data_IF_347408640280
#
_entry.id   IF_347408640280
#
_cell.length_a   1.000
_cell.length_b   1.000
_cell.length_c   1.000
_cell.angle_alpha   90.00
_cell.angle_beta   90.00
_cell.angle_gamma   90.00
#
_symmetry.space_group_name_H-M   'P 1'
#
loop_
_entity.id
_entity.type
_entity.pdbx_description
1 polymer ?
#
# COMPACT_ATOMS: atom_id res chain seq x y z
N UNK A 1 -0.03 16.18 -17.60
CA UNK A 1 1.03 14.78 -17.69
C UNK A 1 2.24 15.02 -17.39
N UNK A 2 2.87 16.16 -18.15
CA UNK A 2 4.50 16.54 -17.48
C UNK A 2 4.55 17.39 -16.00
N UNK A 3 3.22 17.66 -15.55
CA UNK A 3 3.42 18.28 -14.56
C UNK A 3 3.87 17.02 -13.48
N UNK A 4 3.32 16.13 -13.23
CA UNK A 4 3.17 15.04 -11.97
C UNK A 4 4.19 14.27 -11.60
N UNK A 5 5.62 14.04 -13.04
CA UNK A 5 6.57 13.60 -13.19
C UNK A 5 7.64 14.62 -12.38
N UNK A 6 7.76 15.92 -12.90
CA UNK A 6 8.31 16.90 -12.64
C UNK A 6 8.27 17.17 -10.80
N UNK A 7 7.15 17.18 -10.40
CA UNK A 7 6.39 17.51 -9.14
C UNK A 7 7.05 16.28 -8.56
N UNK A 8 6.74 15.18 -8.64
CA UNK A 8 7.26 13.64 -7.64
C UNK A 8 8.81 13.60 -7.83
N UNK A 9 9.79 14.49 -8.82
CA UNK A 9 11.00 14.43 -9.08
C UNK A 9 11.38 15.73 -8.56
N UNK A 10 10.84 17.13 -8.18
CA UNK A 10 11.23 17.92 -7.34
C UNK A 10 11.43 17.41 -6.26
N UNK A 11 10.17 16.75 -5.36
CA UNK A 11 9.78 16.32 -4.12
C UNK A 11 11.09 14.75 -3.69
N UNK A 12 11.38 14.65 -4.45
CA UNK A 12 12.69 13.30 -4.66
C UNK A 12 14.04 13.88 -4.35
N UNK A 13 14.51 15.16 -5.35
CA UNK A 13 15.30 16.34 -5.29
C UNK A 13 15.57 16.63 -3.61
N UNK A 14 14.03 17.82 -3.71
CA UNK A 14 14.20 18.57 -2.21
C UNK A 14 14.39 17.10 -0.79
N UNK A 15 13.84 15.72 -0.95
CA UNK A 15 14.00 15.06 -0.29
C UNK A 15 15.20 14.73 0.08
N UNK A 16 16.12 14.50 -1.16
CA UNK A 16 17.81 14.45 -1.31
C UNK A 16 18.33 15.22 -0.29
N UNK A 17 18.34 16.68 -1.46
CA UNK A 17 18.93 17.65 -0.78
C UNK A 17 18.98 18.49 0.35
N UNK A 18 17.73 18.40 0.70
CA UNK A 18 17.03 19.72 2.00
C UNK A 18 16.78 18.62 3.47
N UNK A 19 15.77 18.23 2.86
CA UNK A 19 15.83 17.64 3.92
C UNK A 19 16.94 17.04 5.46
N UNK A 20 17.93 15.79 4.69
CA UNK A 20 19.14 15.72 5.58
C UNK A 20 19.51 17.56 5.78
N UNK A 21 19.49 18.10 6.00
CA UNK A 21 20.06 19.49 6.40
C UNK A 21 19.12 19.95 7.87
N UNK A 22 18.24 19.08 7.67
CA UNK A 22 17.20 19.54 9.09
C UNK A 22 17.15 18.36 9.78
N UNK A 23 17.09 16.57 9.68
CA UNK A 23 17.09 16.03 10.35
C UNK A 23 17.87 14.79 10.28
N UNK A 24 18.36 14.45 11.46
CA UNK A 24 19.50 13.46 11.80
C UNK A 24 19.32 12.33 10.88
N UNK A 25 20.27 11.65 10.81
CA UNK A 25 19.70 10.29 10.60
C UNK A 25 18.91 9.27 11.81
N UNK A 26 19.50 9.21 12.89
CA UNK A 26 19.00 8.97 14.31
C UNK A 26 17.30 9.37 14.44
N UNK A 27 17.33 10.66 13.79
CA UNK A 27 15.41 11.25 13.80
C UNK A 27 14.89 10.03 12.45
N UNK A 28 15.85 10.33 11.03
CA UNK A 28 14.75 9.57 9.97
C UNK A 28 14.61 7.81 10.58
N UNK A 29 15.57 7.51 11.22
CA UNK A 29 15.75 6.14 11.28
C UNK A 29 14.54 5.83 12.88
N UNK A 30 14.41 6.72 13.85
CA UNK A 30 13.56 6.48 14.57
C UNK A 30 12.18 6.98 13.83
N UNK A 31 11.57 8.10 13.31
CA UNK A 31 10.62 8.05 12.35
C UNK A 31 9.83 6.94 11.70
N UNK A 32 11.25 6.05 10.81
CA UNK A 32 10.82 5.12 10.11
C UNK A 32 10.42 4.17 10.84
N UNK A 33 11.56 3.46 11.88
CA UNK A 33 11.06 2.25 12.77
C UNK A 33 10.02 2.32 13.58
N UNK A 34 9.99 3.11 13.83
CA UNK A 34 9.20 3.29 15.60
C UNK A 34 7.51 2.89 15.07
N UNK A 35 7.27 3.81 13.89
CA UNK A 35 5.52 3.44 13.21
C UNK A 35 5.31 2.28 12.98
N UNK A 36 6.50 1.65 12.40
CA UNK A 36 5.98 0.13 11.48
C UNK A 36 5.71 -0.86 12.66
N UNK A 37 6.44 -1.37 13.77
CA UNK A 37 6.34 -2.01 14.77
C UNK A 37 4.92 -2.19 15.49
N UNK A 38 4.41 -0.70 15.37
CA UNK A 38 3.52 -0.70 16.30
C UNK A 38 1.80 -0.96 15.32
N UNK A 39 1.57 -0.16 14.16
CA UNK A 39 0.60 -1.14 13.69
C UNK A 39 0.71 -2.32 13.35
N UNK A 40 1.56 -2.29 13.01
CA UNK A 40 1.80 -4.20 12.81
C UNK A 40 1.33 -5.40 13.98
N UNK A 41 1.55 -4.81 15.17
CA UNK A 41 1.70 -5.75 16.47
C UNK A 41 -0.30 -5.07 17.18
N UNK A 42 -0.38 -4.18 16.62
CA UNK A 42 -1.98 -3.84 16.95
C UNK A 42 -2.66 -4.53 16.36
N UNK A 43 -2.84 -4.61 14.79
CA UNK A 43 -3.60 -5.36 13.50
C UNK A 43 -3.45 -6.97 13.97
N UNK A 44 -2.19 -7.31 14.30
CA UNK A 44 -2.03 -8.50 14.81
C UNK A 44 -2.52 -8.99 16.36
N UNK A 45 -2.75 -8.21 16.70
CA UNK A 45 -3.81 -8.03 18.35
C UNK A 45 -5.43 -8.19 17.86
N UNK A 46 -5.03 -7.74 17.54
CA UNK A 46 -6.94 -7.39 16.98
C UNK A 46 -7.54 -8.40 16.11
N UNK A 47 -6.74 -9.62 15.02
CA UNK A 47 -7.17 -10.25 14.78
C UNK A 47 -7.06 -12.01 15.32
N UNK A 48 -5.68 -11.61 16.35
CA UNK A 48 -5.51 -12.85 17.18
C UNK A 48 -6.77 -13.62 17.35
N UNK A 49 -7.71 -13.54 17.35
CA UNK A 49 -9.04 -14.17 17.54
C UNK A 49 -9.30 -15.20 16.94
N UNK A 50 -9.40 -14.21 15.58
CA UNK A 50 -9.85 -15.37 14.54
C UNK A 50 -8.40 -15.79 13.75
N UNK A 51 -7.13 -15.14 13.79
CA UNK A 51 -6.39 -15.95 13.49
C UNK A 51 -5.82 -17.20 14.10
N UNK A 52 -6.10 -17.19 15.36
CA UNK A 52 -5.68 -18.69 16.71
C UNK A 52 -6.79 -19.78 16.30
N UNK A 53 -8.18 -19.07 15.80
CA UNK A 53 -8.93 -19.91 15.96
C UNK A 53 -9.03 -20.68 14.23
N UNK A 54 -8.99 -19.95 13.16
CA UNK A 54 -8.02 -20.82 12.57
C UNK A 54 -6.71 -21.50 12.52
N UNK A 55 -6.00 -20.63 12.68
CA UNK A 55 -4.55 -21.91 13.05
C UNK A 55 -5.08 -22.89 13.71
N UNK A 56 -5.45 -23.47 14.94
CA UNK A 56 -6.07 -24.05 15.52
C UNK A 56 -7.34 -25.20 15.74
N UNK A 57 -8.22 -24.77 14.62
CA UNK A 57 -9.10 -25.71 14.52
C UNK A 57 -9.30 -25.33 12.39
N UNK A 58 -8.56 -25.05 11.91
CA UNK A 58 -8.48 -25.46 10.65
C UNK A 58 -7.07 -25.60 10.28
N UNK A 59 -5.96 -26.09 10.48
CA UNK A 59 -5.06 -26.50 9.92
C UNK A 59 -4.45 -26.59 8.37
N UNK A 60 -5.91 -26.94 7.77
CA UNK A 60 -5.60 -27.04 6.40
C UNK A 60 -5.71 -25.36 5.59
N UNK A 61 -6.28 -24.53 6.21
CA UNK A 61 -6.04 -22.99 5.81
C UNK A 61 -4.60 -22.33 5.65
N UNK A 62 -3.63 -22.82 5.08
CA UNK A 62 -2.38 -22.26 5.05
C UNK A 62 -2.45 -20.79 4.44
N UNK A 63 -1.93 -20.02 5.52
CA UNK A 63 -1.72 -18.15 4.96
C UNK A 63 -1.71 -18.23 3.18
N UNK A 64 -0.89 -19.06 2.51
CA UNK A 64 -1.16 -18.64 0.85
C UNK A 64 -2.18 -19.63 0.79
N UNK A 65 -3.21 -19.79 0.87
CA UNK A 65 -4.93 -20.59 0.16
C UNK A 65 -5.84 -19.49 0.73
N UNK A 66 -5.68 -18.34 1.50
CA UNK A 66 -6.10 -17.24 1.77
C UNK A 66 -5.29 -15.96 0.63
N UNK A 67 -4.65 -16.51 0.60
CA UNK A 67 -4.09 -15.23 -0.28
C UNK A 67 -4.55 -15.52 -1.68
N UNK A 68 -4.57 -16.58 -2.28
CA UNK A 68 -5.10 -17.27 -3.28
C UNK A 68 -6.90 -16.97 -3.55
N UNK A 69 -7.73 -16.70 -2.09
CA UNK A 69 -9.03 -16.54 -2.34
C UNK A 69 -8.87 -15.31 -2.40
N UNK A 70 -8.12 -14.52 -1.74
CA UNK A 70 -7.97 -12.59 -1.97
C UNK A 70 -7.47 -12.64 -3.26
N UNK A 71 -6.75 -13.25 -4.18
CA UNK A 71 -6.56 -13.32 -5.66
C UNK A 71 -7.52 -13.59 -6.56
N UNK A 72 -8.14 -14.62 -6.38
CA UNK A 72 -9.65 -14.68 -6.73
C UNK A 72 -11.04 -13.84 -6.65
N UNK A 73 -11.13 -13.53 -5.64
CA UNK A 73 -11.71 -12.20 -5.18
C UNK A 73 -11.87 -11.12 -6.06
N UNK A 74 -10.36 -10.54 -6.40
CA UNK A 74 -9.74 -9.38 -7.26
C UNK A 74 -10.57 -9.93 -8.82
N UNK A 75 -10.25 -11.03 -8.90
CA UNK A 75 -10.94 -11.51 -10.32
C UNK A 75 -12.75 -11.86 -10.58
N UNK A 76 -12.96 -12.08 -9.67
CA UNK A 76 -14.42 -11.68 -9.31
C UNK A 76 -15.37 -10.30 -9.32
N UNK A 77 -14.14 -9.68 -8.63
CA UNK A 77 -14.98 -7.88 -8.78
C UNK A 77 -14.63 -7.51 -9.93
N UNK A 78 -13.47 -8.01 -10.77
CA UNK A 78 -13.98 -7.80 -12.10
C UNK A 78 -14.87 -8.05 -13.35
N UNK A 79 -14.79 -9.49 -12.81
CA UNK A 79 -16.45 -9.92 -13.59
C UNK A 79 -17.71 -8.86 -12.97
N UNK A 80 -17.52 -8.70 -11.95
CA UNK A 80 -18.88 -8.41 -11.45
C UNK A 80 -18.82 -7.26 -11.87
N UNK A 81 -17.99 -6.26 -11.90
CA UNK A 81 -17.63 -5.02 -13.02
C UNK A 81 -18.16 -5.10 -14.01
N UNK A 82 -17.57 -6.41 -14.88
CA UNK A 82 -17.99 -6.76 -16.61
C UNK A 82 -19.39 -6.79 -16.69
N UNK A 83 -20.26 -7.36 -15.87
CA UNK A 83 -21.50 -7.69 -16.01
C UNK A 83 -22.70 -6.68 -15.85
N UNK A 84 -22.18 -5.91 -14.68
CA UNK A 84 -22.72 -4.21 -14.39
C UNK A 84 -23.63 -4.82 -13.36
N UNK A 85 -22.92 -5.78 -12.42
CA UNK A 85 -23.58 -5.99 -11.27
C UNK A 85 -23.75 -5.23 -10.15
N UNK A 86 -25.02 -4.87 -8.99
CA UNK A 86 -24.89 -4.02 -8.29
C UNK A 86 -23.65 -3.48 -8.15
N UNK A 87 -23.85 -2.22 -7.09
CA UNK A 87 -22.80 -1.32 -7.09
C UNK A 87 -22.19 -2.17 -5.06
N UNK A 88 -23.73 -2.00 -4.38
CA UNK A 88 -23.57 -3.01 -3.16
C UNK A 88 -22.78 -3.90 -2.72
N UNK A 89 -23.11 -4.76 -4.16
CA UNK A 89 -22.59 -6.42 -4.36
C UNK A 89 -21.15 -6.04 -4.26
N UNK A 90 -20.87 -4.94 -5.25
CA UNK A 90 -19.30 -4.78 -5.46
C UNK A 90 -18.45 -4.20 -4.45
N UNK A 91 -19.37 -3.08 -3.68
CA UNK A 91 -18.49 -2.78 -2.55
C UNK A 91 -18.79 -3.94 -1.71
N UNK A 92 -19.12 -4.47 -1.07
CA UNK A 92 -19.43 -5.38 -0.21
C UNK A 92 -18.11 -6.31 -0.37
N UNK A 93 -18.18 -6.99 -1.93
CA UNK A 93 -16.94 -8.12 -2.19
C UNK A 93 -16.01 -7.16 -2.22
N UNK A 94 -15.55 -6.21 -2.25
CA UNK A 94 -14.62 -5.13 -1.85
C UNK A 94 -13.82 -4.83 -0.43
N UNK A 95 -14.64 -5.38 -0.41
CA UNK A 95 -14.57 -5.20 1.53
C UNK A 95 -13.92 -6.10 2.13
N UNK A 96 -14.62 -7.71 1.75
CA UNK A 96 -14.03 -8.78 2.19
C UNK A 96 -12.74 -9.01 1.19
N UNK A 97 -12.92 -8.43 -0.12
CA UNK A 97 -11.34 -8.65 -0.23
C UNK A 97 -10.14 -7.84 0.39
N UNK A 98 -10.07 -6.60 0.74
CA UNK A 98 -9.42 -5.78 1.32
C UNK A 98 -8.87 -6.54 3.03
N UNK A 99 -10.38 -7.46 3.21
CA UNK A 99 -10.51 -8.15 4.83
C UNK A 99 -9.42 -9.57 4.83
N UNK A 100 -9.36 -10.34 3.35
CA UNK A 100 -8.93 -11.44 3.36
C UNK A 100 -7.39 -10.62 3.51
N UNK A 101 -6.18 -9.92 3.12
CA UNK A 101 -5.32 -9.57 2.66
C UNK A 101 -4.95 -8.68 4.43
N UNK A 102 -5.49 -7.93 5.21
CA UNK A 102 -5.36 -8.18 6.33
C UNK A 102 -5.52 -9.26 7.16
N UNK A 103 -6.07 -10.91 6.51
CA UNK A 103 -6.03 -12.05 7.66
C UNK A 103 -5.20 -12.71 7.48
N UNK A 104 -4.40 -12.77 5.91
CA UNK A 104 -3.84 -13.90 5.89
C UNK A 104 -2.17 -13.41 6.42
N UNK A 105 -1.64 -12.07 5.52
CA UNK A 105 -0.62 -11.59 6.58
C UNK A 105 -0.70 -11.54 8.21
N UNK A 106 -1.21 -11.76 8.56
CA UNK A 106 -1.91 -11.57 10.46
C UNK A 106 -1.55 -13.20 10.72
N UNK A 107 -2.49 -14.14 10.01
CA UNK A 107 -2.61 -15.23 10.39
C UNK A 107 -0.64 -15.94 9.96
N UNK A 108 -0.13 -15.88 9.03
CA UNK A 108 1.13 -16.28 8.51
C UNK A 108 2.30 -15.23 9.77
N UNK A 109 2.02 -14.64 10.47
CA UNK A 109 2.64 -13.90 11.45
C UNK A 109 2.84 -14.36 12.59
N UNK A 110 1.08 -14.66 13.41
CA UNK A 110 1.16 -15.23 14.43
C UNK A 110 1.24 -16.59 14.64
N UNK A 111 0.56 -17.47 13.24
CA UNK A 111 1.07 -18.89 13.13
C UNK A 111 2.47 -19.27 12.80
N UNK A 112 3.69 -18.03 12.64
CA UNK A 112 4.85 -18.37 12.02
C UNK A 112 5.43 -18.98 10.94
N UNK A 113 4.15 -18.63 9.65
CA UNK A 113 4.21 -19.77 8.67
C UNK A 113 4.50 -18.74 7.45
N UNK A 114 5.57 -17.67 7.84
CA UNK A 114 5.50 -16.38 7.04
C UNK A 114 6.15 -17.41 5.80
N UNK A 115 6.08 -17.34 4.38
CA UNK A 115 6.90 -17.68 3.31
C UNK A 115 7.40 -16.15 2.23
N UNK A 116 8.14 -16.96 1.61
CA UNK A 116 8.69 -15.74 0.29
C UNK A 116 7.36 -15.66 -0.77
N UNK A 117 6.61 -16.88 -0.92
CA UNK A 117 5.48 -17.05 -2.25
C UNK A 117 4.66 -16.11 -1.34
N UNK A 118 4.44 -16.23 -0.88
CA UNK A 118 2.92 -15.38 0.33
C UNK A 118 3.58 -13.60 -0.01
N UNK A 119 4.64 -13.19 0.48
CA UNK A 119 5.13 -12.03 0.31
C UNK A 119 4.56 -11.74 -1.26
N UNK A 120 5.14 -12.24 -2.24
CA UNK A 120 4.90 -11.88 -3.58
C UNK A 120 3.48 -11.86 -3.74
N UNK A 121 3.31 -12.94 -3.16
CA UNK A 121 1.62 -13.26 -3.85
C UNK A 121 0.62 -11.77 -3.14
N UNK A 122 1.21 -11.55 -2.30
CA UNK A 122 0.19 -10.16 -1.54
C UNK A 122 0.68 -8.76 -2.30
N UNK A 123 1.73 -8.69 -2.85
CA UNK A 123 2.45 -7.58 -3.38
C UNK A 123 1.87 -7.39 -4.42
N UNK A 124 1.47 -8.92 -5.49
CA UNK A 124 1.31 -8.83 -7.16
C UNK A 124 -0.66 -8.64 -6.58
N UNK A 125 -1.14 -9.38 -5.63
CA UNK A 125 -2.59 -9.16 -5.31
C UNK A 125 -3.25 -7.56 -5.18
N UNK A 126 -2.29 -7.07 -4.24
CA UNK A 126 -2.33 -5.23 -3.79
C UNK A 126 -2.62 -4.75 -5.08
N UNK A 127 -1.32 -4.99 -5.93
CA UNK A 127 -1.39 -3.93 -7.28
C UNK A 127 -2.51 -4.37 -8.22
N UNK A 128 -2.74 -5.50 -8.34
CA UNK A 128 -3.93 -6.43 -8.63
C UNK A 128 -5.22 -5.40 -8.80
N UNK A 129 -5.17 -5.47 -7.23
CA UNK A 129 -6.66 -4.64 -6.99
C UNK A 129 -7.09 -3.52 -7.19
N UNK A 130 -5.86 -2.68 -6.91
CA UNK A 130 -5.70 -1.35 -7.46
C UNK A 130 -5.94 -0.85 -8.85
N UNK A 131 -5.41 -1.84 -9.71
CA UNK A 131 -5.75 -1.78 -11.00
C UNK A 131 -6.82 -1.83 -11.43
N UNK A 132 -7.76 -3.20 -11.29
CA UNK A 132 -8.67 -3.39 -11.33
C UNK A 132 -9.72 -2.02 -10.98
N UNK A 133 -9.72 -2.16 -9.57
CA UNK A 133 -10.96 -1.15 -9.39
C UNK A 133 -10.68 0.07 -10.12
N UNK A 134 -9.54 0.51 -10.06
CA UNK A 134 -9.28 2.30 -10.55
C UNK A 134 -9.49 2.10 -12.09
N UNK A 135 -9.02 0.84 -13.14
CA UNK A 135 -9.47 0.43 -14.42
C UNK A 135 -10.88 1.02 -14.27
N UNK A 136 -12.02 -0.03 -13.78
CA UNK A 136 -13.36 -0.15 -13.83
C UNK A 136 -14.42 1.39 -13.56
N UNK A 137 -13.75 1.89 -12.63
CA UNK A 137 -13.90 3.21 -11.70
C UNK A 137 -13.31 4.56 -12.97
N UNK A 138 -12.94 4.44 -13.88
CA UNK A 138 -12.20 5.26 -14.98
C UNK A 138 -13.58 4.83 -15.89
N UNK A 139 -13.66 3.69 -16.13
CA UNK A 139 -14.10 3.40 -17.16
C UNK A 139 -16.00 4.25 -17.32
N UNK A 140 -16.09 3.82 -15.89
CA UNK A 140 -17.44 4.49 -15.19
C UNK A 140 -17.31 5.58 -15.26
N UNK A 141 -16.19 6.54 -15.55
CA UNK A 141 -16.42 7.87 -15.29
C UNK A 141 -16.44 8.56 -13.83
N UNK A 142 -16.02 7.49 -12.89
CA UNK A 142 -16.38 7.70 -11.67
C UNK A 142 -14.84 8.71 -10.96
N UNK A 143 -13.83 7.89 -11.19
CA UNK A 143 -12.55 8.04 -11.06
C UNK A 143 -12.09 8.60 -12.43
N UNK A 144 -11.49 9.99 -12.04
CA UNK A 144 -10.62 10.97 -13.36
C UNK A 144 -9.07 10.21 -13.21
N UNK A 145 -9.20 9.61 -14.88
CA UNK A 145 -8.31 9.41 -14.93
C UNK A 145 -6.91 10.29 -14.90
N UNK A 146 -6.26 11.76 -14.60
CA UNK A 146 -5.69 11.79 -14.10
C UNK A 146 -5.21 11.80 -12.72
N UNK A 147 -6.42 12.06 -11.84
CA UNK A 147 -6.21 11.21 -10.57
C UNK A 147 -5.88 9.99 -10.19
N UNK A 148 -5.87 8.85 -10.59
CA UNK A 148 -5.07 7.56 -11.22
C UNK A 148 -3.69 7.94 -11.81
N UNK A 149 -3.36 9.01 -12.56
CA UNK A 149 -1.67 8.73 -13.24
C UNK A 149 -1.09 9.00 -11.96
N UNK A 150 -1.64 10.32 -11.66
CA UNK A 150 -0.72 11.16 -10.35
C UNK A 150 -0.43 10.09 -9.20
N UNK A 151 -1.35 9.07 -8.89
CA UNK A 151 -1.34 8.06 -8.15
C UNK A 151 -0.22 7.00 -8.10
N UNK A 152 -0.59 6.55 -9.37
CA UNK A 152 0.47 5.40 -10.40
C UNK A 152 2.01 6.15 -10.58
N UNK A 153 2.42 7.57 -10.61
CA UNK A 153 3.65 8.40 -11.17
C UNK A 153 3.81 8.23 -9.80
N UNK A 154 3.23 8.36 -8.47
CA UNK A 154 3.84 8.24 -7.13
C UNK A 154 4.36 7.43 -6.55
N UNK A 155 3.41 5.83 -6.61
CA UNK A 155 3.82 4.74 -6.52
C UNK A 155 4.74 4.19 -7.48
N UNK A 156 5.31 4.32 -8.51
CA UNK A 156 6.13 4.27 -9.05
C UNK A 156 7.44 5.00 -8.84
N UNK A 157 7.36 6.00 -8.56
CA UNK A 157 8.35 6.84 -8.31
C UNK A 157 9.12 6.63 -6.32
N UNK A 158 8.05 6.32 -5.83
CA UNK A 158 8.56 5.45 -4.37
C UNK A 158 9.14 4.68 -4.40
N UNK A 159 8.46 3.27 -5.38
CA UNK A 159 9.05 2.08 -5.46
C UNK A 159 10.45 2.43 -5.96
N UNK A 160 11.27 3.05 -7.05
CA UNK A 160 12.53 3.13 -7.08
C UNK A 160 13.44 3.96 -6.46
N UNK A 161 12.76 4.76 -5.23
CA UNK A 161 13.69 4.78 -4.65
C UNK A 161 13.91 4.10 -3.04
N UNK A 162 12.83 3.41 -3.61
CA UNK A 162 13.02 1.93 -2.22
C UNK A 162 13.88 1.01 -2.51
N UNK A 163 14.00 0.92 -4.06
CA UNK A 163 14.58 -0.31 -4.33
C UNK A 163 16.18 0.08 -4.57
N UNK A 164 16.69 1.61 -4.74
CA UNK A 164 17.80 2.15 -4.65
C UNK A 164 17.83 2.31 -2.96
N UNK A 165 17.33 2.59 -1.97
CA UNK A 165 18.13 2.48 -0.55
C UNK A 165 18.33 1.00 -0.32
N UNK A 166 17.35 -0.07 -0.72
CA UNK A 166 17.46 -1.63 -0.48
C UNK A 166 19.22 -1.60 -1.26
N UNK A 167 19.64 -0.99 -2.07
CA UNK A 167 20.77 -1.64 -2.88
C UNK A 167 21.96 -0.86 -2.39
N UNK A 168 21.77 0.44 -1.40
CA UNK A 168 22.68 1.14 -1.04
C UNK A 168 22.86 0.37 0.59
N UNK A 169 21.91 -0.21 0.80
CA UNK A 169 22.30 -0.72 2.22
C UNK A 169 23.07 -2.36 2.40
N UNK A 170 23.23 -2.30 0.90
CA UNK A 170 23.82 -3.66 0.97
C UNK A 170 23.36 -5.03 0.95
N UNK A 171 21.71 -5.21 0.71
CA UNK A 171 21.37 -6.09 1.00
C UNK A 171 21.48 -6.28 2.58
N UNK A 172 22.06 -6.01 3.44
CA UNK A 172 21.71 -6.05 4.70
C UNK A 172 20.51 -5.70 5.45
N UNK A 173 19.40 -4.98 4.23
CA UNK A 173 18.45 -4.93 4.82
C UNK A 173 17.16 -6.41 4.78
N UNK A 174 17.46 -6.97 5.60
CA UNK A 174 17.27 -8.49 5.47
C UNK A 174 15.53 -7.95 5.33
N UNK A 175 14.54 -9.44 4.58
CA UNK A 175 12.85 -8.87 4.59
C UNK A 175 12.14 -8.89 5.96
N UNK A 176 13.07 -9.06 7.20
CA UNK A 176 12.67 -8.95 8.50
C UNK A 176 12.60 -7.57 9.27
N UNK A 177 13.79 -6.58 9.18
CA UNK A 177 13.83 -5.46 8.93
C UNK A 177 13.36 -4.60 7.86
N UNK A 178 11.91 -4.66 7.81
CA UNK A 178 11.00 -4.34 7.36
C UNK A 178 10.68 -2.40 7.68
N UNK A 179 11.03 -1.57 7.47
CA UNK A 179 11.18 -0.50 8.16
C UNK A 179 10.15 0.31 6.57
N UNK A 180 8.77 -0.49 6.60
CA UNK A 180 7.99 -0.29 6.27
C UNK A 180 7.26 1.30 6.73
N UNK A 181 7.75 2.53 6.37
CA UNK A 181 7.06 3.72 6.89
C UNK A 181 6.00 3.74 6.64
N UNK A 182 5.02 3.74 8.12
CA UNK A 182 3.74 4.03 8.30
C UNK A 182 3.04 4.89 7.18
N UNK A 183 3.23 6.07 6.87
CA UNK A 183 2.71 6.56 5.69
C UNK A 183 3.00 5.71 4.26
N UNK A 184 3.81 4.88 4.35
CA UNK A 184 4.01 3.83 3.07
C UNK A 184 2.56 3.15 3.42
N UNK A 185 1.78 2.54 3.98
CA UNK A 185 0.91 1.71 4.32
C UNK A 185 0.07 2.65 4.02
N UNK A 186 -0.44 4.02 4.95
CA UNK A 186 -1.57 4.64 5.05
C UNK A 186 -2.41 5.35 3.73
N UNK A 187 -1.08 5.45 2.79
CA UNK A 187 -1.52 5.94 1.65
C UNK A 187 -1.92 5.11 1.29
N UNK A 188 -2.02 3.82 1.09
CA UNK A 188 -2.39 2.68 0.21
C UNK A 188 -3.67 2.39 0.48
N UNK A 189 -4.04 2.36 2.19
CA UNK A 189 -5.33 2.66 2.78
C UNK A 189 -6.23 3.11 2.41
N UNK A 190 -5.67 4.48 2.37
CA UNK A 190 -6.57 5.97 2.29
C UNK A 190 -6.88 5.66 0.79
N UNK A 191 -6.04 4.98 -0.03
CA UNK A 191 -6.50 5.10 -1.47
C UNK A 191 -7.70 4.14 -1.62
N UNK A 192 -7.40 2.85 -1.03
CA UNK A 192 -8.63 1.99 -1.32
C UNK A 192 -9.65 2.81 -0.22
N UNK A 193 -9.69 3.14 0.66
CA UNK A 193 -11.11 4.08 1.18
C UNK A 193 -11.73 4.65 0.34
N UNK A 194 -10.76 5.15 -0.56
CA UNK A 194 -11.33 6.46 -1.60
C UNK A 194 -12.03 5.56 -2.73
N UNK A 195 -11.41 4.43 -3.12
CA UNK A 195 -11.91 3.85 -4.08
C UNK A 195 -13.87 3.20 -4.14
N UNK A 196 -13.36 2.29 -2.36
CA UNK A 196 -14.77 2.22 -1.90
C UNK A 196 -16.18 3.06 -1.91
N UNK A 197 -15.34 4.34 -1.64
CA UNK A 197 -15.93 5.66 -1.39
C UNK A 197 -16.61 5.88 -2.94
N UNK A 198 -15.54 5.99 -3.91
CA UNK A 198 -16.10 6.07 -5.43
C UNK A 198 -17.13 4.71 -6.17
N UNK A 199 -17.17 3.79 -5.09
CA UNK A 199 -18.04 2.78 -5.61
C UNK A 199 -19.43 2.94 -5.95
N UNK A 200 -19.44 3.57 -4.14
CA UNK A 200 -20.57 4.18 -3.83
C UNK A 200 -21.76 5.60 -4.56
N UNK A 201 -20.75 6.31 -5.73
CA UNK A 201 -21.11 7.52 -5.91
C UNK A 201 -22.85 7.14 -6.85
N UNK A 202 -22.84 6.07 -7.12
CA UNK A 202 -24.40 5.95 -7.49
C UNK A 202 -26.08 6.39 -6.49
N UNK A 203 -25.15 6.03 -5.19
CA UNK A 203 -26.07 6.72 -3.88
C UNK A 203 -26.18 7.92 -3.34
N UNK A 204 -25.22 8.85 -3.82
CA UNK A 204 -24.99 10.22 -3.87
C UNK A 204 -23.68 10.80 -4.35
N UNK A 205 -23.86 11.70 -5.08
CA UNK A 205 -22.54 12.82 -5.60
C UNK A 205 -21.67 12.87 -4.41
N UNK A 206 -22.08 13.06 -3.25
CA UNK A 206 -21.01 13.20 -2.45
C UNK A 206 -20.33 12.14 -2.04
N UNK A 207 -20.83 10.84 -2.10
CA UNK A 207 -19.35 9.81 -2.21
C UNK A 207 -18.31 9.67 -3.09
N UNK A 208 -18.40 10.69 -4.21
CA UNK A 208 -17.71 10.79 -5.31
C UNK A 208 -16.42 12.01 -4.80
N UNK A 209 -17.07 12.99 -4.41
CA UNK A 209 -16.26 13.94 -3.81
C UNK A 209 -15.27 13.38 -2.59
N UNK A 210 -16.48 12.65 -1.96
CA UNK A 210 -15.23 12.04 -0.85
C UNK A 210 -14.04 10.91 -1.00
N UNK A 211 -14.56 10.24 -2.21
CA UNK A 211 -13.54 9.43 -2.46
C UNK A 211 -12.19 9.95 -3.50
N UNK A 212 -12.76 11.40 -4.10
CA UNK A 212 -11.35 11.91 -4.80
C UNK A 212 -10.68 12.72 -3.86
N UNK A 213 -11.31 13.14 -2.71
CA UNK A 213 -10.37 14.03 -1.54
C UNK A 213 -9.35 12.91 -1.43
N UNK A 214 -9.85 11.70 -0.98
CA UNK A 214 -8.90 10.59 -0.14
C UNK A 214 -7.67 10.13 -0.92
N UNK A 215 -8.11 9.81 -2.60
CA UNK A 215 -7.51 9.82 -3.38
C UNK A 215 -6.39 10.71 -3.49
N UNK A 216 -6.61 12.22 -3.36
CA UNK A 216 -5.81 13.58 -3.79
C UNK A 216 -4.73 13.30 -2.33
N UNK A 217 -6.09 12.68 -1.01
CA UNK A 217 -4.70 12.88 0.21
C UNK A 217 -3.97 11.66 0.12
N UNK A 218 -4.25 10.52 -0.32
CA UNK A 218 -3.38 9.32 -1.00
C UNK A 218 -2.47 9.65 -1.48
N UNK A 219 -2.00 10.92 -2.43
CA UNK A 219 -1.02 11.33 -3.72
C UNK A 219 -0.35 12.20 -2.47
N UNK A 220 -0.92 12.91 -1.95
CA UNK A 220 0.23 13.65 -0.77
C UNK A 220 0.99 13.61 0.04
N UNK A 221 0.25 12.09 0.71
CA UNK A 221 1.23 11.57 1.64
C UNK A 221 1.97 10.60 0.46
N UNK A 222 2.13 10.34 -0.33
CA UNK A 222 2.91 9.47 -1.10
C UNK A 222 4.37 10.60 -1.48
N UNK A 223 4.11 11.65 -1.56
CA UNK A 223 4.86 13.05 -1.73
C UNK A 223 6.12 13.07 -0.49
N UNK A 224 5.07 12.76 0.25
CA UNK A 224 6.00 12.84 1.85
C UNK A 224 6.88 11.87 2.43
N UNK A 225 5.96 10.60 1.47
CA UNK A 225 7.15 9.29 1.54
C UNK A 225 8.08 9.38 0.72
N UNK A 226 7.66 9.86 -0.37
CA UNK A 226 9.16 10.40 -1.18
C UNK A 226 10.00 11.11 -0.87
N UNK A 227 9.75 12.29 -0.27
CA UNK A 227 10.65 13.31 0.57
C UNK A 227 11.64 12.31 1.97
N UNK A 228 10.75 11.66 2.40
CA UNK A 228 11.66 11.12 3.87
C UNK A 228 12.76 9.87 2.89
N UNK A 229 12.17 8.97 2.12
CA UNK A 229 12.98 7.89 1.60
C UNK A 229 14.27 8.89 0.62
N UNK A 230 14.04 9.19 0.14
CA UNK A 230 15.04 10.24 -0.67
C UNK A 230 16.24 10.87 0.69
N UNK A 231 15.57 11.26 1.61
CA UNK A 231 16.74 12.03 2.98
C UNK A 231 17.45 10.77 3.00
N UNK A 232 16.70 9.74 3.72
CA UNK A 232 17.03 8.21 4.10
C UNK A 232 18.24 7.93 2.76
N UNK A 233 18.05 8.03 1.76
CA UNK A 233 18.77 7.21 0.54
C UNK A 233 20.04 7.99 0.58
N UNK A 234 20.19 9.69 1.06
CA UNK A 234 21.12 10.31 1.04
C UNK A 234 22.00 9.93 2.02
N UNK A 235 21.53 9.61 2.61
CA UNK A 235 22.27 9.11 4.14
C UNK A 235 22.71 7.53 4.09
N UNK A 236 22.13 7.12 3.74
CA UNK A 236 22.91 5.27 3.49
C UNK A 236 24.11 5.58 2.25
N UNK A 237 23.90 6.45 1.19
CA UNK A 237 24.87 6.43 0.08
C UNK A 237 26.23 7.06 0.95
N UNK A 238 25.48 8.36 1.71
CA UNK A 238 27.14 9.00 2.20
C UNK A 238 28.07 7.75 3.01
N UNK A 239 27.41 7.30 3.96
CA UNK A 239 27.73 5.98 4.85
C UNK A 239 28.63 5.26 3.78
N UNK A 240 28.22 4.65 3.09
CA UNK A 240 28.57 3.78 2.29
C UNK A 240 30.35 4.08 1.74
N UNK A 241 30.19 5.70 0.85
CA UNK A 241 30.71 6.40 0.17
C UNK A 241 31.99 6.46 1.51
N UNK A 242 31.64 6.60 2.88
CA UNK A 242 32.62 7.33 3.77
C UNK A 242 32.44 8.59 4.04
N UNK A 243 31.65 9.37 3.72
CA UNK A 243 31.61 11.40 3.02
C UNK A 243 30.92 11.40 4.44
#
# INVERSE_FOLDING_TARGET
>A
MSSSIGIFGLAAAAGYFIVPLFLSKEDLEHYLSRTTNSEAEWRDYLLRPVTDFLDEHLHFISPNFISLIGFALVAFIAYLFSIKADYLVIFAVTIVTGFTDMLDGSLARNAKRVTKTGVILDVTRDFALVIVLSYYLILYQFLSDDLFFWFLVGYIFLGVIRNLEFKFASGKFSLEEDYKFILDRLRLFIYIVGILALILTPLSENFRTLGETFIISSIVMTWISVLFHSAHLKILRDERLGV
#
